data_IF_236141850391
#
_entry.id   IF_236141850391
#
_cell.length_a   1.000
_cell.length_b   1.000
_cell.length_c   1.000
_cell.angle_alpha   90.00
_cell.angle_beta   90.00
_cell.angle_gamma   90.00
#
_symmetry.space_group_name_H-M   'P 1'
#
loop_
_entity.id
_entity.type
_entity.pdbx_description
1 polymer ?
#
# COMPACT_ATOMS: atom_id res chain seq x y z
N UNK A 1 -27.86 -2.00 7.20
CA UNK A 1 -27.92 -2.98 6.46
C UNK A 1 -26.96 -2.19 5.03
N UNK A 2 -25.79 -1.83 5.21
CA UNK A 2 -24.64 -0.71 4.27
C UNK A 2 -24.69 -1.16 3.05
N UNK A 3 -24.83 -0.57 1.70
CA UNK A 3 -24.11 -1.06 0.74
C UNK A 3 -22.71 -1.74 0.68
N UNK A 4 -22.73 -2.51 0.40
CA UNK A 4 -21.02 -3.19 -0.34
C UNK A 4 -21.15 -3.10 -1.44
N UNK A 5 -20.80 -2.27 -2.40
CA UNK A 5 -20.95 -2.31 -3.76
C UNK A 5 -20.63 -4.03 -4.57
N UNK A 6 -22.04 -4.00 -4.81
CA UNK A 6 -22.20 -5.36 -5.03
C UNK A 6 -21.18 -5.53 -6.44
N UNK A 7 -20.07 -6.37 -6.61
CA UNK A 7 -19.59 -6.57 -7.89
C UNK A 7 -18.02 -6.78 -8.10
N UNK A 8 -17.29 -5.17 -7.51
CA UNK A 8 -16.39 -5.15 -7.27
C UNK A 8 -15.59 -5.77 -6.73
N UNK A 9 -15.24 -6.42 -5.63
CA UNK A 9 -14.49 -6.92 -4.61
C UNK A 9 -14.61 -8.41 -4.53
N UNK A 10 -13.79 -9.42 -4.78
CA UNK A 10 -14.34 -10.53 -4.72
C UNK A 10 -13.13 -11.41 -3.50
N UNK A 11 -13.27 -12.15 -2.73
CA UNK A 11 -12.12 -12.84 -1.76
C UNK A 11 -12.35 -14.41 -2.50
N UNK A 12 -11.01 -14.68 -3.61
CA UNK A 12 -10.51 -16.02 -3.87
C UNK A 12 -9.50 -15.69 -4.85
N UNK A 13 -8.65 -16.78 -5.01
CA UNK A 13 -7.68 -16.86 -5.72
C UNK A 13 -7.90 -16.12 -7.14
N UNK A 14 -7.26 -15.25 -7.69
CA UNK A 14 -7.30 -14.21 -8.54
C UNK A 14 -7.02 -14.79 -9.61
N UNK A 15 -5.97 -15.82 -9.97
CA UNK A 15 -5.43 -16.55 -11.04
C UNK A 15 -6.46 -17.81 -11.58
N UNK A 16 -7.46 -17.98 -10.67
CA UNK A 16 -8.73 -18.74 -11.30
C UNK A 16 -9.42 -18.19 -12.11
N UNK A 17 -9.48 -17.14 -12.19
CA UNK A 17 -10.56 -16.82 -13.49
C UNK A 17 -9.53 -16.87 -14.54
N UNK A 18 -10.44 -17.86 -15.37
CA UNK A 18 -9.76 -17.27 -16.74
C UNK A 18 -10.60 -15.88 -17.41
N UNK A 19 -9.53 -15.51 -17.70
CA UNK A 19 -10.11 -14.35 -18.34
C UNK A 19 -9.56 -13.64 -19.43
N UNK A 20 -10.75 -14.46 -20.93
CA UNK A 20 -10.67 -13.83 -21.87
C UNK A 20 -11.18 -12.83 -22.32
N UNK A 21 -11.14 -11.29 -21.65
CA UNK A 21 -11.45 -10.87 -21.17
C UNK A 21 -10.42 -9.26 -21.92
N UNK A 22 -10.76 -10.06 -22.93
CA UNK A 22 -9.89 -8.35 -24.48
C UNK A 22 -10.26 -7.30 -23.56
N UNK A 23 -8.95 -6.23 -23.17
CA UNK A 23 -8.29 -4.99 -23.01
C UNK A 23 -8.84 -5.34 -21.18
N UNK A 24 -8.35 -6.30 -20.42
CA UNK A 24 -8.78 -6.50 -19.35
C UNK A 24 -7.14 -6.56 -18.89
N UNK A 25 -6.64 -5.38 -18.07
CA UNK A 25 -5.39 -6.14 -17.74
C UNK A 25 -5.73 -6.04 -15.61
N UNK A 26 -4.90 -7.25 -15.33
CA UNK A 26 -4.43 -7.51 -13.94
C UNK A 26 -3.44 -7.33 -13.15
N UNK A 27 -3.02 -6.53 -12.27
CA UNK A 27 -2.47 -6.05 -11.84
C UNK A 27 -2.09 -6.38 -10.04
N UNK A 28 -0.79 -6.44 -9.75
CA UNK A 28 -0.56 -6.79 -8.58
C UNK A 28 0.18 -5.15 -8.43
N UNK A 29 -0.88 -4.32 -7.08
CA UNK A 29 -0.44 -3.62 -6.80
C UNK A 29 -0.01 -2.89 -5.80
N UNK A 30 0.91 -3.95 -5.01
CA UNK A 30 1.83 -3.69 -3.55
C UNK A 30 3.09 -4.89 -4.08
N UNK A 31 3.70 -4.66 -4.03
CA UNK A 31 4.81 -5.74 -4.43
C UNK A 31 6.44 -4.70 -3.85
N UNK A 32 7.15 -5.77 -2.66
CA UNK A 32 8.83 -5.38 -2.33
C UNK A 32 9.37 -6.29 -3.03
N UNK A 33 10.90 -5.98 -3.39
CA UNK A 33 12.22 -6.36 -3.45
C UNK A 33 12.83 -6.14 -2.45
N UNK A 34 14.40 -6.73 -3.10
CA UNK A 34 15.47 -6.68 -2.25
C UNK A 34 16.16 -5.46 -2.73
N UNK A 35 15.31 -4.01 -3.69
CA UNK A 35 15.60 -2.53 -3.03
C UNK A 35 14.92 -2.19 -1.82
N UNK A 36 13.75 -2.71 -1.17
CA UNK A 36 14.09 -2.25 0.40
C UNK A 36 13.90 -3.74 1.16
N UNK A 37 13.19 -4.44 1.70
CA UNK A 37 12.75 -5.71 2.84
C UNK A 37 12.90 -6.95 2.21
N UNK A 38 12.47 -6.88 1.05
CA UNK A 38 11.87 -8.02 0.66
C UNK A 38 13.20 -8.98 -0.07
N UNK A 39 13.53 -10.15 0.18
CA UNK A 39 14.55 -11.21 -0.64
C UNK A 39 14.83 -11.21 -2.01
N UNK A 40 13.68 -10.85 -2.95
CA UNK A 40 13.25 -11.00 -4.13
C UNK A 40 13.64 -9.78 -5.19
N UNK A 41 14.43 -10.54 -5.72
CA UNK A 41 15.28 -9.46 -6.74
C UNK A 41 14.00 -9.01 -8.07
N UNK A 42 14.77 -7.62 -8.98
CA UNK A 42 13.81 -7.12 -9.34
C UNK A 42 13.25 -7.99 -10.88
N UNK A 43 14.67 -9.07 -11.16
CA UNK A 43 14.38 -9.79 -12.26
C UNK A 43 13.56 -11.05 -11.81
N UNK A 44 13.51 -11.60 -10.68
CA UNK A 44 12.41 -12.45 -10.18
C UNK A 44 11.17 -12.21 -10.09
N UNK A 45 10.71 -11.21 -9.25
CA UNK A 45 9.39 -10.06 -9.44
C UNK A 45 8.93 -10.01 -11.09
N UNK A 46 9.92 -9.68 -12.31
CA UNK A 46 9.15 -9.52 -13.66
C UNK A 46 8.98 -11.05 -14.19
N UNK A 47 9.93 -12.17 -13.92
CA UNK A 47 9.67 -13.22 -13.98
C UNK A 47 8.46 -14.46 -13.65
N UNK A 48 7.89 -13.65 -12.59
CA UNK A 48 7.10 -14.12 -12.04
C UNK A 48 5.94 -13.88 -12.52
N UNK A 49 5.67 -12.67 -12.62
CA UNK A 49 4.78 -11.59 -13.03
C UNK A 49 4.39 -12.14 -14.87
N UNK A 50 5.25 -11.94 -15.25
CA UNK A 50 4.82 -13.09 -16.65
C UNK A 50 4.87 -14.32 -16.99
N UNK A 51 5.10 -14.75 -15.80
CA UNK A 51 4.72 -16.57 -15.66
C UNK A 51 3.30 -16.81 -15.30
N UNK A 52 2.52 -15.48 -13.95
CA UNK A 52 1.32 -15.33 -13.78
C UNK A 52 0.69 -14.79 -15.13
N UNK A 53 0.95 -13.70 -15.73
CA UNK A 53 0.44 -13.44 -16.72
C UNK A 53 -0.50 -11.99 -16.11
N UNK A 54 0.25 -11.46 -15.14
CA UNK A 54 0.07 -10.34 -14.62
C UNK A 54 1.13 -9.10 -14.68
N UNK A 55 0.09 -7.82 -14.77
CA UNK A 55 1.01 -6.83 -14.42
C UNK A 55 1.93 -6.51 -12.75
N UNK A 56 2.48 -5.80 -12.55
CA UNK A 56 3.08 -5.28 -11.32
C UNK A 56 3.29 -3.80 -10.75
N UNK A 57 3.17 -3.59 -9.80
CA UNK A 57 3.46 -2.22 -9.15
C UNK A 57 4.60 -2.31 -8.07
N UNK A 58 6.03 -1.85 -8.30
CA UNK A 58 6.89 -2.30 -7.63
C UNK A 58 7.08 -1.20 -6.58
N UNK A 59 6.70 -1.13 -5.20
CA UNK A 59 6.52 -0.04 -4.30
C UNK A 59 7.31 -0.25 -3.05
N UNK A 60 8.82 -0.44 -3.08
CA UNK A 60 9.44 -0.42 -2.17
C UNK A 60 9.50 0.77 -1.22
N UNK A 61 9.76 0.04 0.40
CA UNK A 61 9.75 0.90 1.13
C UNK A 61 10.49 2.36 0.89
N UNK A 62 9.75 3.38 0.76
CA UNK A 62 10.99 4.65 0.76
C UNK A 62 11.77 4.78 -1.02
N UNK A 63 12.19 3.92 -1.55
CA UNK A 63 12.61 3.60 -2.46
C UNK A 63 11.93 3.19 -3.64
N UNK A 64 12.84 4.22 -4.92
CA UNK A 64 12.46 3.69 -6.15
C UNK A 64 13.26 3.24 -7.01
N UNK A 65 14.26 2.65 -6.33
CA UNK A 65 15.19 2.12 -7.54
C UNK A 65 14.99 0.64 -8.11
N UNK A 66 14.24 -0.18 -7.23
CA UNK A 66 13.91 -1.17 -7.44
C UNK A 66 12.58 -1.20 -8.97
N UNK A 67 11.61 -0.15 -8.66
CA UNK A 67 10.68 0.32 -9.96
C UNK A 67 11.09 0.82 -11.13
N UNK A 68 12.35 1.49 -10.97
CA UNK A 68 13.38 2.29 -11.86
C UNK A 68 13.58 0.85 -12.75
N UNK A 69 14.67 0.29 -12.22
CA UNK A 69 15.10 -0.98 -12.79
C UNK A 69 13.92 -2.09 -13.80
N UNK A 70 12.88 -2.69 -12.46
CA UNK A 70 11.44 -3.12 -13.22
C UNK A 70 11.22 -2.34 -14.37
N UNK A 71 10.86 -0.86 -14.57
CA UNK A 71 10.19 -0.55 -16.20
C UNK A 71 11.38 -0.32 -16.85
N UNK A 72 12.66 -0.27 -16.50
CA UNK A 72 13.67 -0.58 -17.77
C UNK A 72 13.96 -2.02 -17.96
N UNK A 73 13.53 -2.75 -17.03
CA UNK A 73 13.74 -4.10 -17.84
C UNK A 73 12.72 -5.37 -18.06
N UNK A 74 11.36 -4.24 -18.07
CA UNK A 74 10.59 -4.51 -18.79
C UNK A 74 10.24 -4.95 -19.83
N UNK A 75 9.79 -6.31 -20.93
CA UNK A 75 9.62 -5.91 -22.38
C UNK A 75 8.08 -6.16 -22.57
N UNK A 76 7.60 -6.89 -21.75
CA UNK A 76 5.92 -7.49 -21.71
C UNK A 76 5.20 -7.34 -20.55
N UNK A 77 5.61 -7.02 -19.38
CA UNK A 77 4.88 -7.33 -18.30
C UNK A 77 4.80 -5.68 -18.25
N UNK A 78 3.53 -5.16 -17.79
CA UNK A 78 2.89 -3.71 -17.37
C UNK A 78 3.59 -3.78 -16.04
N UNK A 79 4.37 -2.75 -15.94
CA UNK A 79 4.77 -2.20 -14.34
C UNK A 79 3.99 -0.80 -14.09
N UNK A 80 3.41 -0.84 -12.88
CA UNK A 80 3.05 0.59 -12.61
C UNK A 80 4.02 1.34 -11.90
N UNK A 81 4.54 2.46 -12.17
CA UNK A 81 5.60 2.83 -11.41
C UNK A 81 5.10 3.39 -10.24
N UNK A 82 5.69 3.05 -9.25
CA UNK A 82 5.30 3.25 -7.94
C UNK A 82 5.99 3.39 -6.34
N UNK A 83 5.80 3.51 -5.33
CA UNK A 83 6.20 3.61 -3.75
C UNK A 83 5.23 3.47 -2.97
N UNK A 84 5.82 2.94 -1.81
CA UNK A 84 5.33 3.12 -0.91
C UNK A 84 5.81 3.66 0.43
N UNK A 85 5.52 4.63 0.85
CA UNK A 85 6.17 6.17 1.90
C UNK A 85 5.64 5.60 3.06
N UNK A 86 6.29 5.37 3.96
CA UNK A 86 6.33 5.47 5.42
C UNK A 86 6.03 6.61 6.10
N UNK A 87 4.78 7.10 6.43
CA UNK A 87 4.81 8.22 7.43
C UNK A 87 5.33 8.82 8.76
N UNK A 88 5.84 10.06 9.00
CA UNK A 88 5.92 9.77 10.55
C UNK A 88 5.02 9.66 11.89
N UNK A 89 3.85 9.91 11.27
CA UNK A 89 2.61 9.81 12.24
C UNK A 89 1.70 8.16 12.08
N UNK A 90 2.05 7.55 11.24
CA UNK A 90 2.14 6.46 10.95
C UNK A 90 1.76 5.64 10.02
N UNK A 91 0.77 6.02 9.17
CA UNK A 91 0.12 5.57 7.47
C UNK A 91 1.08 5.50 6.75
N UNK A 92 0.90 4.25 6.29
CA UNK A 92 2.05 3.87 4.79
C UNK A 92 0.73 4.39 3.81
N UNK A 93 1.41 4.66 2.81
CA UNK A 93 0.57 5.56 1.48
C UNK A 93 1.58 4.93 -0.06
N UNK A 94 0.83 3.95 -0.41
CA UNK A 94 1.38 3.75 -1.68
C UNK A 94 0.73 4.93 -2.77
N UNK A 95 1.77 5.18 -3.52
CA UNK A 95 1.73 6.34 -4.43
C UNK A 95 2.40 5.95 -5.89
N UNK A 96 1.28 6.05 -7.00
CA UNK A 96 1.68 5.28 -8.47
C UNK A 96 1.60 6.52 -9.45
N UNK A 97 2.36 7.10 -10.27
CA UNK A 97 2.14 7.94 -10.95
C UNK A 97 1.95 7.33 -12.35
N UNK A 98 1.80 7.88 -13.00
CA UNK A 98 1.50 8.12 -14.76
C UNK A 98 2.47 8.08 -15.54
N UNK A 99 3.99 8.40 -15.11
CA UNK A 99 5.42 8.47 -15.70
C UNK A 99 6.63 8.38 -14.55
N UNK A 100 7.47 7.34 -15.02
CA UNK A 100 8.87 6.69 -13.93
C UNK A 100 9.13 8.29 -14.04
N UNK A 101 9.28 9.32 -14.81
CA UNK A 101 10.20 10.37 -14.56
C UNK A 101 9.49 11.50 -13.46
N UNK A 102 8.24 11.75 -13.06
CA UNK A 102 7.66 11.91 -12.48
C UNK A 102 7.95 11.17 -10.74
N UNK A 103 7.81 9.82 -10.97
CA UNK A 103 8.15 8.99 -9.89
C UNK A 103 9.55 9.82 -9.43
N UNK A 104 10.31 9.81 -10.11
CA UNK A 104 12.17 9.76 -10.08
C UNK A 104 12.21 11.12 -9.58
N UNK A 105 11.31 12.47 -9.83
CA UNK A 105 11.55 13.53 -9.42
C UNK A 105 10.68 13.97 -8.11
N UNK A 106 9.81 12.92 -7.72
CA UNK A 106 8.90 12.70 -5.97
C UNK A 106 9.88 12.85 -5.19
N UNK A 107 10.40 11.59 -6.10
CA UNK A 107 11.61 10.83 -4.83
C UNK A 107 12.58 11.59 -4.32
N UNK A 108 13.17 12.18 -5.45
CA UNK A 108 14.29 13.03 -5.22
C UNK A 108 14.22 14.24 -4.31
N UNK A 109 13.03 15.16 -4.32
CA UNK A 109 12.61 15.90 -4.17
C UNK A 109 11.99 16.17 -2.70
N UNK A 110 11.73 14.78 -2.93
CA UNK A 110 10.18 14.61 -1.36
C UNK A 110 10.67 13.72 -0.32
N UNK A 111 11.27 12.48 -0.85
CA UNK A 111 11.30 11.78 -0.02
C UNK A 111 12.83 11.31 0.32
N UNK A 112 13.30 11.50 -0.52
CA UNK A 112 15.02 11.08 -0.25
C UNK A 112 15.84 11.67 0.89
N UNK A 113 15.28 12.46 1.17
CA UNK A 113 16.84 13.81 2.17
C UNK A 113 15.35 13.71 2.96
N UNK A 114 14.02 12.90 3.34
CA UNK A 114 13.59 12.70 4.50
C UNK A 114 13.77 11.37 5.48
N UNK A 115 14.36 10.43 5.06
CA UNK A 115 14.86 9.34 5.10
C UNK A 115 15.45 9.14 6.38
N UNK A 116 14.97 8.38 7.38
CA UNK A 116 15.76 8.38 8.41
C UNK A 116 16.77 6.91 8.67
N UNK A 117 17.45 6.53 9.64
CA UNK A 117 18.53 5.78 9.44
C UNK A 117 17.91 4.32 9.36
N UNK A 118 16.94 3.86 9.64
CA UNK A 118 16.10 2.81 9.39
C UNK A 118 15.53 2.57 7.90
N UNK A 119 16.35 2.13 6.90
CA UNK A 119 15.73 2.95 5.63
C UNK A 119 14.10 2.45 5.20
N UNK A 120 13.79 1.29 5.07
CA UNK A 120 12.39 0.79 5.72
C UNK A 120 11.36 1.52 6.64
N UNK A 121 11.48 2.35 7.32
CA UNK A 121 10.47 2.62 8.29
C UNK A 121 10.15 4.36 7.75
N UNK A 122 9.87 5.06 9.01
CA UNK A 122 9.37 6.18 8.68
C UNK A 122 10.49 7.11 8.16
N UNK A 123 9.59 8.21 7.69
CA UNK A 123 10.20 9.30 7.11
C UNK A 123 9.99 10.27 7.76
N UNK A 124 10.76 11.24 7.66
CA UNK A 124 10.80 12.97 8.44
C UNK A 124 9.48 13.86 7.85
N UNK A 125 8.29 13.03 7.43
CA UNK A 125 7.25 13.87 6.94
C UNK A 125 6.07 13.24 7.39
N UNK A 126 4.47 13.85 7.79
CA UNK A 126 3.51 13.46 8.26
C UNK A 126 2.83 13.30 7.09
N UNK A 127 1.48 12.17 7.04
CA UNK A 127 0.58 11.48 5.98
C UNK A 127 0.24 13.19 5.50
N UNK A 128 -0.07 14.52 6.04
CA UNK A 128 -0.41 15.22 5.51
C UNK A 128 0.58 15.84 4.32
N UNK A 129 1.88 16.14 4.79
CA UNK A 129 2.68 16.13 4.07
C UNK A 129 3.27 15.90 3.05
N UNK A 130 3.03 14.07 3.09
CA UNK A 130 3.35 13.38 1.92
C UNK A 130 2.28 14.15 0.90
N UNK A 131 1.18 13.46 1.38
CA UNK A 131 0.17 13.66 0.39
C UNK A 131 -0.12 15.34 -0.56
N UNK A 132 0.16 16.61 0.71
CA UNK A 132 0.53 17.77 -0.11
C UNK A 132 1.84 18.02 -0.99
N UNK A 133 2.46 16.96 -0.91
CA UNK A 133 3.80 16.61 -2.20
C UNK A 133 3.30 15.88 -3.30
N UNK A 134 2.49 15.24 -3.46
CA UNK A 134 2.28 14.19 -4.02
C UNK A 134 1.08 14.89 -4.83
N UNK A 135 0.29 15.89 -4.66
CA UNK A 135 -0.81 16.53 -5.00
C UNK A 135 0.08 17.56 -6.15
N UNK A 136 1.50 17.60 -6.16
CA UNK A 136 2.03 18.27 -7.39
C UNK A 136 2.22 17.73 -8.61
N UNK A 137 1.96 15.92 -8.32
CA UNK A 137 2.71 15.59 -9.50
C UNK A 137 1.33 14.87 -10.15
N UNK A 138 1.40 14.14 -11.01
CA UNK A 138 0.25 13.38 -12.17
C UNK A 138 0.55 11.97 -10.98
N UNK A 139 -0.41 11.80 -9.91
CA UNK A 139 -0.41 10.22 -9.89
C UNK A 139 -1.59 10.23 -8.70
N UNK A 140 -1.59 8.92 -8.15
CA UNK A 140 -2.84 8.26 -7.64
C UNK A 140 -2.08 7.98 -6.25
N UNK A 141 -2.72 8.27 -4.80
CA UNK A 141 -2.96 8.30 -3.65
C UNK A 141 -3.75 7.05 -3.13
N UNK A 142 -3.15 5.76 -2.93
CA UNK A 142 -3.65 5.02 -2.27
C UNK A 142 -3.01 4.57 -0.71
N UNK A 143 -4.38 4.52 0.30
CA UNK A 143 -3.96 4.25 1.45
C UNK A 143 -3.94 2.88 1.63
N UNK A 144 -2.59 2.30 1.67
CA UNK A 144 -2.19 1.23 2.08
C UNK A 144 -2.31 0.48 3.17
N UNK A 145 -2.97 -0.84 3.48
CA UNK A 145 -3.56 -1.66 4.19
C UNK A 145 -3.87 -1.30 5.48
N UNK A 146 -5.41 -0.25 5.15
CA UNK A 146 -5.56 0.56 5.83
C UNK A 146 -6.39 0.46 7.55
N UNK A 147 -6.33 -0.65 7.64
CA UNK A 147 -6.44 -0.98 9.45
C UNK A 147 -5.38 -1.68 9.91
N UNK A 148 -4.16 -2.12 9.08
CA UNK A 148 -2.64 -2.42 9.45
C UNK A 148 -2.55 -3.75 9.80
N UNK A 149 -1.54 -3.69 10.75
CA UNK A 149 -0.73 -4.74 11.38
C UNK A 149 -1.59 -4.91 12.91
N UNK A 150 -2.01 -6.43 13.09
CA UNK A 150 -2.26 -6.20 14.72
C UNK A 150 -1.71 -5.63 16.10
N UNK A 151 -0.09 -5.10 15.69
CA UNK A 151 0.51 -4.14 16.58
C UNK A 151 1.01 -3.18 16.24
N UNK A 152 1.03 -2.65 14.98
CA UNK A 152 1.09 -1.33 14.82
C UNK A 152 0.14 -0.51 13.81
N UNK A 153 0.25 0.95 14.64
CA UNK A 153 -0.57 1.58 13.65
C UNK A 153 -0.67 2.10 12.15
N UNK A 154 -0.31 1.54 10.92
CA UNK A 154 0.45 1.98 9.91
C UNK A 154 -0.56 1.90 8.26
N UNK A 155 -1.72 2.00 9.07
CA UNK A 155 -3.20 2.65 8.37
C UNK A 155 -4.04 3.44 8.60
N UNK A 156 -4.44 3.81 7.63
CA UNK A 156 -5.19 5.16 8.18
C UNK A 156 -6.29 5.26 9.01
N UNK A 157 -7.11 4.05 8.39
CA UNK A 157 -8.54 3.77 8.83
C UNK A 157 -8.26 3.85 10.48
N UNK A 158 -7.25 2.59 10.67
CA UNK A 158 -6.91 2.52 12.79
C UNK A 158 -6.73 3.92 12.86
N UNK A 159 -5.95 4.64 12.49
CA UNK A 159 -5.02 5.80 13.11
C UNK A 159 -6.29 6.80 13.51
N UNK A 160 -7.51 6.80 12.14
CA UNK A 160 -8.79 7.50 12.74
C UNK A 160 -9.86 6.98 13.82
N UNK A 161 -9.80 5.66 14.17
CA UNK A 161 -10.74 5.19 14.88
C UNK A 161 -9.99 5.19 16.25
N UNK A 162 -8.62 4.91 16.58
CA UNK A 162 -7.90 5.52 17.42
C UNK A 162 -8.05 6.95 17.80
N UNK A 163 -7.78 8.06 16.89
CA UNK A 163 -7.93 9.32 16.98
C UNK A 163 -6.57 9.99 17.19
N UNK A 164 -5.89 9.10 16.79
CA UNK A 164 -4.44 9.44 16.55
C UNK A 164 -4.02 10.36 15.08
N UNK A 165 -5.25 10.71 14.82
CA UNK A 165 -5.09 11.16 13.05
C UNK A 165 -6.52 11.81 12.66
N UNK A 166 -6.68 12.99 12.66
CA UNK A 166 -8.04 13.63 12.07
C UNK A 166 -8.85 12.69 11.02
N UNK A 167 -10.00 12.57 11.21
CA UNK A 167 -11.01 11.94 10.19
C UNK A 167 -10.71 12.42 8.48
N UNK A 168 -10.84 13.83 8.53
CA UNK A 168 -10.37 14.45 6.78
C UNK A 168 -9.68 13.69 6.44
N UNK A 169 -8.40 13.56 6.64
CA UNK A 169 -7.61 13.25 6.08
C UNK A 169 -8.01 11.49 5.15
N UNK A 170 -8.96 10.86 5.33
CA UNK A 170 -9.40 9.69 4.27
C UNK A 170 -9.53 10.41 3.05
N UNK A 171 -10.79 11.30 3.37
CA UNK A 171 -10.82 12.22 1.78
C UNK A 171 -9.77 12.81 1.10
N UNK A 172 -8.70 12.41 1.65
CA UNK A 172 -7.10 13.47 0.75
C UNK A 172 -6.83 12.22 -0.06
N UNK A 173 -7.22 10.63 -0.12
CA UNK A 173 -6.71 9.99 -0.66
C UNK A 173 -7.48 9.64 -1.78
N UNK A 174 -6.68 9.15 -3.14
CA UNK A 174 -8.11 8.97 -4.33
C UNK A 174 -8.64 7.44 -4.40
N UNK A 175 -7.51 6.82 -3.55
CA UNK A 175 -7.87 5.40 -3.74
C UNK A 175 -8.12 4.56 -2.10
N UNK A 176 -8.55 3.53 -1.79
CA UNK A 176 -7.55 2.67 -0.49
C UNK A 176 -7.76 1.29 -0.73
N UNK A 177 -6.59 0.74 -0.42
CA UNK A 177 -6.12 -1.03 -0.61
C UNK A 177 -7.19 -1.42 0.14
N UNK A 178 -8.08 -1.87 -0.56
CA UNK A 178 -9.20 -2.58 -0.24
C UNK A 178 -9.10 -4.42 0.14
N UNK A 179 -8.21 -5.11 -0.54
CA UNK A 179 -7.85 -6.22 -0.27
C UNK A 179 -6.39 -5.79 -0.28
N UNK A 180 -5.83 -6.14 0.99
CA UNK A 180 -3.96 -6.46 1.14
C UNK A 180 -3.90 -7.72 1.32
N UNK A 181 -2.42 -8.30 1.04
CA UNK A 181 -2.41 -9.69 1.34
C UNK A 181 -1.96 -9.44 3.04
N UNK A 182 -1.20 -8.67 3.01
CA UNK A 182 -1.02 -8.69 4.66
C UNK A 182 -2.31 -8.72 5.73
N UNK A 183 -3.16 -8.21 5.33
CA UNK A 183 -4.40 -7.92 6.60
C UNK A 183 -5.49 -9.08 7.10
N UNK A 184 -5.94 -9.41 7.49
CA UNK A 184 -6.86 -10.13 7.98
C UNK A 184 -8.43 -10.41 7.34
N UNK A 185 -9.12 -11.10 6.85
CA UNK A 185 -10.81 -10.38 6.26
C UNK A 185 -11.50 -10.02 6.93
N UNK A 186 -11.55 -9.42 7.76
CA UNK A 186 -12.84 -8.46 8.74
C UNK A 186 -11.93 -7.08 8.56
N UNK A 187 -10.14 -6.97 8.67
CA UNK A 187 -9.93 -5.82 7.95
C UNK A 187 -9.68 -4.89 6.63
N UNK A 188 -9.77 -6.07 5.57
CA UNK A 188 -9.96 -5.90 4.16
C UNK A 188 -11.80 -5.80 4.09
N UNK A 189 -12.24 -6.14 4.65
CA UNK A 189 -14.21 -5.70 4.80
C UNK A 189 -14.33 -4.35 5.00
N UNK A 190 -13.60 -3.89 6.55
CA UNK A 190 -13.84 -2.55 6.81
C UNK A 190 -13.25 -1.40 6.04
N UNK A 191 -11.87 -2.11 4.76
CA UNK A 191 -11.07 -1.24 4.16
C UNK A 191 -12.28 -0.86 2.66
N UNK A 192 -13.39 -1.69 2.65
CA UNK A 192 -14.49 -2.03 0.96
C UNK A 192 -15.05 -0.93 1.93
N UNK A 193 -15.63 -1.09 3.19
CA UNK A 193 -16.52 -0.01 3.79
C UNK A 193 -16.33 1.26 4.01
N UNK A 194 -14.67 1.45 4.22
CA UNK A 194 -14.37 2.72 4.29
C UNK A 194 -14.10 3.55 2.84
N UNK A 195 -13.65 2.51 2.31
CA UNK A 195 -13.63 2.85 0.91
C UNK A 195 -15.04 3.46 -0.09
N UNK A 196 -16.45 2.22 0.50
CA UNK A 196 -17.61 2.97 -0.33
C UNK A 196 -18.22 4.16 0.42
N UNK A 197 -17.99 4.49 1.92
CA UNK A 197 -18.20 5.57 2.51
C UNK A 197 -17.66 7.02 2.56
N UNK A 198 -16.40 7.11 1.80
CA UNK A 198 -15.95 8.21 1.53
C UNK A 198 -15.91 8.33 -0.12
N UNK A 199 -16.42 7.34 -1.35
CA UNK A 199 -16.60 7.27 -2.57
C UNK A 199 -15.06 7.48 -3.37
N UNK A 200 -13.91 6.44 -2.36
CA UNK A 200 -12.89 6.24 -3.11
C UNK A 200 -12.82 5.31 -4.05
N UNK A 201 -11.55 5.26 -5.30
CA UNK A 201 -11.56 4.25 -5.54
C UNK A 201 -10.90 3.29 -4.94
N UNK A 202 -10.63 2.13 -5.33
CA UNK A 202 -10.26 0.65 -4.81
C UNK A 202 -9.12 0.03 -5.55
N UNK A 203 -8.01 -0.45 -4.51
CA UNK A 203 -6.60 -0.68 -5.20
C UNK A 203 -6.97 -1.93 -4.12
N UNK A 204 -6.01 -3.15 -4.34
CA UNK A 204 -5.80 -4.46 -3.94
C UNK A 204 -4.19 -4.72 -3.99
N UNK A 205 -3.42 -5.30 -3.88
CA UNK A 205 -2.44 -6.03 -3.72
C UNK A 205 -1.41 -7.03 -2.51
N UNK A 206 -0.53 -7.63 -3.01
CA UNK A 206 -0.59 -9.03 -2.24
C UNK A 206 0.20 -8.15 -0.97
N UNK A 207 0.76 -7.19 -0.94
CA UNK A 207 1.82 -6.60 -0.35
C UNK A 207 3.49 -7.99 -0.08
N UNK A 208 3.40 -8.41 -1.46
CA UNK A 208 4.46 -9.41 -1.50
C UNK A 208 6.21 -9.15 -0.96
N UNK A 209 6.21 -9.56 -0.22
CA UNK A 209 7.71 -9.96 0.19
C UNK A 209 8.44 -11.06 -0.13
N UNK A 210 7.88 -12.51 -0.36
CA UNK A 210 8.48 -13.58 -0.80
C UNK A 210 7.62 -13.56 -2.32
N UNK A 211 8.95 -14.20 -3.37
CA UNK A 211 8.04 -14.41 -4.60
C UNK A 211 6.99 -15.39 -4.80
N UNK A 212 6.43 -16.39 -3.79
CA UNK A 212 5.13 -17.00 -3.85
C UNK A 212 4.10 -16.20 -3.58
N UNK A 213 4.25 -15.18 -3.05
CA UNK A 213 3.23 -14.17 -2.80
C UNK A 213 2.57 -13.31 -3.70
N UNK A 214 3.44 -12.90 -4.52
CA UNK A 214 3.02 -12.12 -6.18
C UNK A 214 1.96 -12.30 -6.28
N UNK A 215 0.59 -11.50 -6.91
CA UNK A 215 -0.85 -12.25 -7.86
C UNK A 215 -1.39 -13.04 -6.52
N UNK A 216 -1.22 -13.07 -5.32
CA UNK A 216 -2.30 -13.63 -4.43
C UNK A 216 -3.42 -12.38 -4.16
N UNK A 217 -3.29 -11.26 -4.11
CA UNK A 217 -4.34 -10.02 -4.48
C UNK A 217 -4.17 -9.29 -6.24
N UNK A 218 -5.08 -9.25 -7.02
CA UNK A 218 -5.01 -8.16 -8.45
C UNK A 218 -5.77 -6.95 -8.40
N UNK A 219 -6.05 -6.20 -9.10
CA UNK A 219 -6.23 -5.06 -9.29
C UNK A 219 -6.73 -4.94 -10.98
N UNK A 220 -8.46 -5.64 -11.27
CA UNK A 220 -8.48 -5.29 -12.48
C UNK A 220 -9.18 -4.05 -13.26
N UNK A 221 -8.66 -3.83 -14.47
CA UNK A 221 -8.71 -2.92 -14.97
C UNK A 221 -9.12 -2.74 -16.54
N UNK A 222 -10.20 -2.13 -17.48
CA UNK A 222 -9.98 -1.84 -18.49
C UNK A 222 -8.73 -1.14 -19.18
N UNK A 223 -7.67 -1.50 -19.51
CA UNK A 223 -6.75 -0.50 -20.10
C UNK A 223 -5.66 -1.52 -21.23
N UNK A 224 -5.14 -0.70 -22.01
CA UNK A 224 -4.08 -0.86 -22.59
C UNK A 224 -2.66 -0.38 -22.13
N UNK A 225 -2.73 0.40 -21.51
CA UNK A 225 -1.27 1.05 -20.69
C UNK A 225 -1.52 1.80 -19.12
N UNK A 226 -0.24 1.87 -19.02
CA UNK A 226 -0.36 2.58 -17.52
C UNK A 226 -1.46 3.89 -17.04
N UNK A 227 -1.62 4.50 -17.86
CA UNK A 227 -2.18 6.34 -17.70
C UNK A 227 -3.73 5.44 -17.67
N UNK A 228 -4.38 4.43 -18.62
CA UNK A 228 -5.80 3.65 -18.59
C UNK A 228 -6.14 3.42 -17.80
N UNK A 229 -5.57 2.37 -16.81
CA UNK A 229 -5.00 1.44 -16.02
C UNK A 229 -5.36 2.47 -14.87
N UNK A 230 -4.38 3.62 -14.20
CA UNK A 230 -4.82 4.39 -13.40
C UNK A 230 -6.13 5.07 -13.35
N UNK A 231 -6.85 5.60 -14.79
CA UNK A 231 -7.65 5.50 -14.49
C UNK A 231 -8.63 5.49 -13.97
N UNK A 232 -9.11 4.26 -14.86
CA UNK A 232 -10.35 3.04 -14.35
C UNK A 232 -9.77 3.25 -12.88
N UNK A 233 -8.78 3.30 -12.03
CA UNK A 233 -9.12 3.30 -10.80
C UNK A 233 -9.75 4.43 -9.86
N UNK A 234 -9.39 5.29 -10.81
CA UNK A 234 -9.94 7.02 -10.16
C UNK A 234 -11.02 7.10 -10.85
N UNK A 235 -11.72 6.44 -11.62
CA UNK A 235 -12.98 6.68 -12.37
C UNK A 235 -13.87 5.15 -12.09
N UNK A 236 -13.63 4.60 -10.68
CA UNK A 236 -14.57 3.38 -10.66
C UNK A 236 -14.43 2.15 -11.25
N UNK A 237 -13.69 2.27 -12.51
CA UNK A 237 -14.22 1.22 -13.77
C UNK A 237 -12.90 0.00 -13.47
N UNK A 238 -13.24 -0.39 -12.04
CA UNK A 238 -12.13 -1.04 -11.61
C UNK A 238 -12.65 -2.64 -10.78
N UNK A 239 -12.04 -3.91 -10.59
CA UNK A 239 -12.55 -4.53 -9.76
C UNK A 239 -11.11 -5.35 -8.89
N UNK A 240 -11.15 -5.66 -7.52
CA UNK A 240 -10.41 -6.08 -6.91
C UNK A 240 -10.68 -7.73 -6.38
N UNK A 241 -9.91 -8.73 -6.96
CA UNK A 241 -9.89 -9.97 -6.58
C UNK A 241 -8.79 -10.58 -5.92
N UNK A 242 -8.63 -10.94 -4.86
CA UNK A 242 -7.80 -11.76 -3.61
C UNK A 242 -7.92 -12.62 -2.81
N UNK A 243 -6.60 -12.73 -1.99
CA UNK A 243 -6.80 -13.60 -0.96
C UNK A 243 -5.76 -13.22 0.27
N UNK A 244 -5.98 -12.87 1.22
CA UNK A 244 -4.81 -12.78 2.13
C UNK A 244 -3.82 -13.87 2.59
N UNK A 245 -2.65 -13.42 3.38
CA UNK A 245 -2.05 -14.70 3.57
C UNK A 245 -2.87 -15.50 4.76
N UNK A 246 -2.45 -16.72 5.07
CA UNK A 246 -2.68 -16.86 6.13
C UNK A 246 -1.65 -17.07 7.11
N UNK A 247 -2.04 -17.20 8.66
CA UNK A 247 -0.93 -17.11 9.51
C UNK A 247 0.37 -18.13 9.78
N UNK A 248 0.22 -18.82 9.07
CA UNK A 248 1.54 -19.82 8.21
C UNK A 248 2.59 -19.01 7.69
N UNK A 249 1.81 -18.54 6.48
CA UNK A 249 2.38 -17.52 5.67
C UNK A 249 2.84 -16.01 6.11
N UNK A 250 2.49 -15.80 7.24
CA UNK A 250 2.65 -14.17 7.91
C UNK A 250 4.16 -14.54 8.47
N UNK A 251 4.10 -15.90 9.36
CA UNK A 251 4.78 -16.39 9.68
C UNK A 251 6.44 -16.48 9.27
N UNK A 252 6.10 -17.27 8.23
CA UNK A 252 7.53 -17.40 6.95
C UNK A 252 8.41 -15.74 6.81
N UNK A 253 7.30 -15.53 6.01
CA UNK A 253 7.23 -14.13 5.83
C UNK A 253 8.01 -13.06 6.69
N UNK A 254 7.86 -13.16 7.66
CA UNK A 254 8.32 -12.28 9.27
C UNK A 254 9.75 -12.94 9.03
N UNK A 255 9.65 -13.97 9.37
CA UNK A 255 11.00 -14.93 9.58
C UNK A 255 12.39 -14.42 8.42
N UNK A 256 11.80 -14.11 7.33
CA UNK A 256 12.87 -14.12 5.76
C UNK A 256 12.89 -12.99 6.01
N UNK A 257 12.39 -11.63 6.28
CA UNK A 257 12.52 -10.14 6.07
C UNK A 257 12.84 -9.79 7.19
N UNK A 258 13.23 -10.42 8.76
CA UNK A 258 13.47 -9.93 9.88
C UNK A 258 15.63 -9.83 9.56
N UNK A 259 16.15 -10.52 9.37
CA UNK A 259 17.30 -10.28 8.71
C UNK A 259 17.89 -8.80 7.86
N UNK A 260 16.73 -8.61 7.19
CA UNK A 260 16.90 -6.98 6.81
C UNK A 260 17.24 -5.94 7.39
N UNK A 261 16.07 -6.14 8.69
CA UNK A 261 15.82 -5.13 9.46
C UNK A 261 17.28 -5.37 10.68
N UNK A 262 17.78 -6.41 10.56
CA UNK A 262 19.03 -6.55 11.82
C UNK A 262 20.23 -5.53 11.79
N UNK A 263 20.90 -4.96 10.49
CA UNK A 263 21.57 -3.89 10.98
C UNK A 263 20.37 -2.45 11.12
N UNK A 264 19.69 -2.64 11.04
CA UNK A 264 18.97 -1.04 11.68
C UNK A 264 17.91 -1.12 13.18
N UNK A 265 18.40 -2.20 13.73
CA UNK A 265 17.83 -2.24 14.94
C UNK A 265 17.32 -1.59 15.68
N UNK A 266 18.32 -0.43 16.49
CA UNK A 266 18.42 0.35 17.04
C UNK A 266 18.20 1.55 16.37
N UNK A 267 18.35 2.00 15.75
CA UNK A 267 17.71 3.18 14.48
C UNK A 267 16.03 2.95 14.51
N UNK A 268 15.53 1.60 14.44
CA UNK A 268 14.19 0.89 13.51
C UNK A 268 13.45 1.45 15.69
N UNK A 269 14.11 0.98 16.49
CA UNK A 269 13.19 0.99 17.91
C UNK A 269 13.21 2.52 17.82
N UNK A 270 14.17 3.31 17.65
CA UNK A 270 13.96 5.17 17.60
C UNK A 270 12.70 5.50 16.79
N UNK A 271 12.72 5.05 16.06
CA UNK A 271 11.52 5.33 15.06
C UNK A 271 10.06 4.94 15.30
N UNK A 272 10.12 3.40 16.20
CA UNK A 272 8.88 3.09 16.92
C UNK A 272 8.42 3.71 17.96
N UNK A 273 9.45 4.28 18.30
CA UNK A 273 9.30 5.40 19.78
C UNK A 273 8.60 6.57 19.38
N UNK A 274 9.78 7.13 18.32
CA UNK A 274 9.20 8.42 17.54
C UNK A 274 7.56 8.38 17.36
N UNK A 275 7.07 7.50 16.56
CA UNK A 275 5.73 7.30 15.78
C UNK A 275 5.16 7.07 17.00
N UNK A 276 5.20 6.18 18.07
CA UNK A 276 4.29 5.95 19.10
C UNK A 276 4.28 6.96 19.96
N UNK A 277 5.31 7.57 20.83
CA UNK A 277 5.24 8.58 21.96
C UNK A 277 3.89 9.63 21.71
N UNK A 278 3.85 10.43 20.68
CA UNK A 278 2.74 11.30 20.75
C UNK A 278 1.19 10.26 21.38
N UNK A 279 1.22 9.12 20.58
CA UNK A 279 -0.21 8.48 20.65
C UNK A 279 0.02 7.97 22.38
N UNK A 280 1.07 7.63 23.29
CA UNK A 280 1.29 7.38 24.15
C UNK A 280 0.68 8.69 24.91
N UNK A 281 1.16 9.88 25.11
CA UNK A 281 0.97 11.07 25.65
C UNK A 281 -0.59 11.39 25.46
N UNK A 282 -1.58 11.09 24.45
CA UNK A 282 -3.09 11.68 24.52
C UNK A 282 -3.28 10.54 24.70
N UNK A 283 -3.02 9.21 24.94
CA UNK A 283 -3.75 7.87 26.08
C UNK A 283 -3.71 8.83 27.67
N UNK A 284 -2.72 9.31 28.21
CA UNK A 284 -2.42 9.69 29.75
C UNK A 284 -3.34 11.39 29.62
N UNK A 285 -3.21 12.26 28.48
CA UNK A 285 -3.85 13.40 28.50
C UNK A 285 -5.32 13.43 27.80
N UNK A 286 -6.45 12.32 28.25
CA UNK A 286 -7.68 11.84 27.94
C UNK A 286 -8.05 11.90 29.34
N UNK A 287 -8.70 12.94 29.98
CA UNK A 287 -9.06 12.86 31.03
C UNK A 287 -10.36 11.99 31.00
N UNK A 288 -10.58 11.33 32.24
CA UNK A 288 -11.69 10.16 32.32
C UNK A 288 -12.59 10.73 32.05
N UNK A 289 -13.20 12.06 32.77
CA UNK A 289 -14.35 13.22 32.70
C UNK A 289 -15.15 13.10 31.12
N UNK A 290 -14.03 13.06 30.40
CA UNK A 290 -14.78 13.76 29.06
C UNK A 290 -16.19 12.65 28.28
N UNK A 291 -16.33 11.33 28.74
CA UNK A 291 -17.09 10.50 28.62
C UNK A 291 -18.50 11.15 29.06
N UNK A 292 -18.79 12.15 29.46
CA UNK A 292 -20.71 12.46 29.92
C UNK A 292 -20.28 13.91 28.82
N UNK A 293 -20.67 13.59 27.53
CA UNK A 293 -21.19 14.59 26.58
C UNK A 293 -21.33 14.24 24.95
N UNK A 294 -21.93 13.37 24.92
CA UNK A 294 -22.74 13.26 24.06
C UNK A 294 -23.64 13.25 24.01
N UNK A 295 -24.85 14.34 22.89
CA UNK A 295 -26.01 13.82 22.67
C UNK A 295 -27.12 12.87 22.47
#
# INVERSE_FOLDING_TARGET
>A
MEAIEPGRILFRDPLSIDVDLDGIRRVDMHCHTNHSDAPVSVSDALREARMKGIGIAITDHNQVSGCIQAVKDSSRTMVIPGIEVSALDGPHILIYFYKTGDLQEFYRTSIEKKKQKSPYLAIRASTSEILDQASGYPCICSAAHPYGYLLFNKGIGRCVEKEYLPERLISRFDALEVISGGMQRYQNLRAVQLAGAYGLGITGGSDAHLLRDYGRVLTYAPSDNVEEFLDAVTHHRNFVIGEEKNLLDKCLMSALITPQYLPYLIPSIVIHYEQNIPRVKRFFMRNPESKEQKP
#
